data_IF_905417945065
#
_entry.id   IF_905417945065
#
_cell.length_a   1.000
_cell.length_b   1.000
_cell.length_c   1.000
_cell.angle_alpha   90.00
_cell.angle_beta   90.00
_cell.angle_gamma   90.00
#
_symmetry.space_group_name_H-M   'P 1'
#
loop_
_entity.id
_entity.type
_entity.pdbx_description
1 polymer ?
#
# COMPACT_ATOMS: atom_id res chain seq x y z
N UNK A 1 10.60 0.87 -5.01
CA UNK A 1 9.99 0.00 -4.01
C UNK A 1 11.59 0.53 -3.66
N UNK A 2 12.59 -0.41 -3.51
CA UNK A 2 13.83 -0.36 -2.65
C UNK A 2 13.90 1.26 -2.65
N UNK A 3 14.11 2.03 -3.01
CA UNK A 3 14.60 3.52 -2.98
C UNK A 3 14.17 4.30 -2.35
N UNK A 4 12.59 4.04 -2.40
CA UNK A 4 11.47 4.81 -2.14
C UNK A 4 10.81 4.11 -0.82
N UNK A 5 10.21 3.38 -0.71
CA UNK A 5 9.43 2.58 0.05
C UNK A 5 9.92 1.99 1.21
N UNK A 6 10.93 1.36 1.17
CA UNK A 6 11.76 0.50 1.97
C UNK A 6 12.45 2.00 3.02
N UNK A 7 13.33 2.34 2.00
CA UNK A 7 13.74 3.77 3.40
C UNK A 7 13.12 4.35 3.90
N UNK A 8 11.86 5.13 3.44
CA UNK A 8 10.93 5.28 4.33
C UNK A 8 10.34 4.28 5.55
N UNK A 9 9.92 3.23 5.33
CA UNK A 9 9.52 2.11 6.18
C UNK A 9 10.24 1.73 7.27
N UNK A 10 11.54 2.26 6.94
CA UNK A 10 13.06 1.60 8.22
C UNK A 10 13.65 2.94 8.68
N UNK A 11 12.72 4.13 8.21
CA UNK A 11 13.14 6.00 8.83
C UNK A 11 14.54 6.19 8.35
N UNK A 12 14.62 5.94 6.75
CA UNK A 12 15.79 6.30 6.48
C UNK A 12 15.31 7.39 5.62
N UNK A 13 15.91 8.69 5.88
CA UNK A 13 15.31 9.89 5.25
C UNK A 13 15.78 9.66 3.28
N UNK A 14 14.93 9.68 3.37
CA UNK A 14 14.67 10.11 1.78
C UNK A 14 15.71 11.25 1.27
N UNK A 15 16.89 10.95 0.34
CA UNK A 15 17.53 11.76 -0.31
C UNK A 15 17.16 12.27 -1.63
N UNK A 16 16.15 13.29 -1.79
CA UNK A 16 15.57 13.97 -2.70
C UNK A 16 15.85 15.39 -2.81
N UNK A 17 17.16 14.75 -3.48
CA UNK A 17 18.42 15.80 -4.19
C UNK A 17 18.00 16.31 -5.64
N UNK A 18 17.67 17.39 -6.01
CA UNK A 18 17.04 17.99 -7.59
C UNK A 18 15.47 18.07 -8.19
N UNK A 19 15.12 18.92 -7.84
CA UNK A 19 13.23 19.07 -8.36
C UNK A 19 13.01 18.50 -9.36
N UNK A 20 13.84 19.18 -10.32
CA UNK A 20 13.30 19.38 -12.14
C UNK A 20 13.31 17.79 -12.39
N UNK A 21 14.48 16.63 -12.17
CA UNK A 21 14.80 15.45 -12.53
C UNK A 21 14.36 14.49 -11.81
N UNK A 22 13.45 14.77 -10.28
CA UNK A 22 12.76 14.07 -9.68
C UNK A 22 11.51 14.10 -9.88
N UNK A 23 10.84 14.91 -10.24
CA UNK A 23 9.38 14.90 -10.87
C UNK A 23 9.10 14.13 -11.71
N UNK A 24 10.39 13.99 -13.00
CA UNK A 24 10.04 13.21 -14.04
C UNK A 24 10.52 11.28 -13.72
N UNK A 25 11.02 11.29 -12.78
CA UNK A 25 11.97 10.18 -12.41
C UNK A 25 10.82 9.51 -11.36
N UNK A 26 10.18 10.44 -10.79
CA UNK A 26 9.57 9.72 -9.52
C UNK A 26 7.98 9.25 -10.30
N UNK A 27 7.55 10.12 -11.57
CA UNK A 27 6.19 9.88 -12.39
C UNK A 27 6.66 8.27 -12.95
N UNK A 28 8.22 8.54 -13.86
CA UNK A 28 8.76 6.93 -14.18
C UNK A 28 8.47 5.97 -13.12
N UNK A 29 9.12 6.15 -12.03
CA UNK A 29 8.68 5.33 -10.68
C UNK A 29 7.73 5.27 -10.73
N UNK A 30 6.65 5.59 -10.17
CA UNK A 30 5.16 5.20 -10.03
C UNK A 30 4.47 4.32 -11.31
N UNK A 31 4.65 4.98 -12.33
CA UNK A 31 4.25 4.24 -13.50
C UNK A 31 4.36 2.70 -13.26
N UNK A 32 6.08 2.76 -13.11
CA UNK A 32 6.55 1.29 -13.29
C UNK A 32 6.01 0.24 -12.09
N UNK A 33 5.92 1.14 -11.28
CA UNK A 33 5.24 0.42 -9.97
C UNK A 33 4.08 -0.10 -9.91
N UNK A 34 3.27 0.66 -10.62
CA UNK A 34 1.51 0.47 -11.37
C UNK A 34 1.66 -0.73 -11.76
N UNK A 35 2.43 -0.60 -12.96
CA UNK A 35 3.02 -1.76 -14.49
C UNK A 35 3.26 -3.51 -13.76
N UNK A 36 4.40 -2.91 -12.34
CA UNK A 36 4.53 -4.21 -11.81
C UNK A 36 3.20 -4.74 -11.29
N UNK A 37 2.73 -4.13 -10.21
CA UNK A 37 1.23 -4.61 -9.23
C UNK A 37 0.12 -4.93 -10.82
N UNK A 38 0.07 -4.28 -11.57
CA UNK A 38 -0.98 -4.82 -12.34
C UNK A 38 -0.83 -6.18 -12.99
N UNK A 39 0.84 -6.18 -13.20
CA UNK A 39 1.30 -7.95 -13.97
C UNK A 39 0.67 -8.81 -12.97
N UNK A 40 0.91 -8.68 -12.11
CA UNK A 40 0.40 -9.57 -10.82
C UNK A 40 -0.69 -9.43 -10.32
N UNK A 41 -1.53 -8.98 -9.92
CA UNK A 41 -2.72 -8.67 -10.36
C UNK A 41 -3.23 -9.31 -11.44
N UNK A 42 -2.80 -9.22 -12.84
CA UNK A 42 -3.87 -9.84 -13.98
C UNK A 42 -3.39 -11.02 -14.20
N UNK A 43 -1.94 -12.05 -13.55
CA UNK A 43 -1.60 -13.09 -13.27
C UNK A 43 -2.45 -14.26 -11.52
N UNK A 44 -2.76 -13.16 -10.94
CA UNK A 44 -3.65 -13.93 -9.80
C UNK A 44 -5.45 -13.98 -10.52
N UNK A 45 -5.71 -12.60 -11.23
CA UNK A 45 -7.53 -12.78 -11.94
C UNK A 45 -7.44 -13.46 -13.14
N UNK A 46 -6.31 -14.61 -13.88
CA UNK A 46 -6.40 -14.77 -14.77
C UNK A 46 -6.81 -16.75 -14.22
N UNK A 47 -5.97 -16.71 -12.78
CA UNK A 47 -6.08 -18.30 -12.19
C UNK A 47 -7.11 -18.57 -11.56
N UNK A 48 -7.95 -17.15 -10.82
CA UNK A 48 -8.97 -16.85 -9.72
C UNK A 48 -10.09 -17.97 -9.44
N UNK A 49 -10.96 -18.71 -8.88
CA UNK A 49 -11.86 -19.18 -9.11
C UNK A 49 -12.77 -18.90 -8.28
N UNK A 50 -14.04 -18.48 -7.91
CA UNK A 50 -14.73 -18.21 -7.18
C UNK A 50 -14.99 -18.53 -6.04
N UNK A 51 -14.80 -17.43 -4.61
CA UNK A 51 -14.42 -18.43 -3.59
C UNK A 51 -13.10 -18.49 -2.99
N UNK A 52 -12.65 -18.05 -3.88
CA UNK A 52 -10.66 -18.04 -3.72
C UNK A 52 -10.39 -17.07 -2.91
N UNK A 53 -9.05 -17.19 -1.98
CA UNK A 53 -8.73 -16.35 -0.89
C UNK A 53 -7.09 -15.58 -1.78
N UNK A 54 -7.20 -14.36 -2.50
CA UNK A 54 -5.60 -14.20 -2.35
C UNK A 54 -4.95 -13.09 -1.71
N UNK A 55 -3.95 -13.92 -1.10
CA UNK A 55 -2.99 -12.81 -0.25
C UNK A 55 -1.71 -12.38 -0.63
N UNK A 56 -1.95 -11.26 -0.94
CA UNK A 56 -0.84 -10.38 -1.31
C UNK A 56 -0.05 -10.02 -0.22
N UNK A 57 1.64 -10.58 -0.56
CA UNK A 57 2.87 -10.41 0.13
C UNK A 57 3.41 -8.60 0.19
N UNK A 58 3.83 -7.85 0.91
CA UNK A 58 5.19 -6.92 1.08
C UNK A 58 4.40 -5.47 0.54
N UNK A 59 5.63 -4.75 0.97
CA UNK A 59 5.11 -3.38 0.37
C UNK A 59 5.27 -3.05 -1.20
N UNK A 60 6.54 -4.39 -1.92
CA UNK A 60 5.43 -4.23 -3.60
C UNK A 60 4.84 -4.24 -3.85
N UNK A 61 3.40 -4.77 -3.13
CA UNK A 61 2.20 -4.87 -3.93
C UNK A 61 1.06 -4.32 -3.34
N UNK A 62 1.50 -3.32 -2.92
CA UNK A 62 -0.02 -2.13 -1.99
C UNK A 62 -0.92 -2.17 -2.82
N UNK A 63 -0.77 -1.58 -4.26
CA UNK A 63 -2.07 -1.59 -4.81
C UNK A 63 -2.68 -2.78 -5.61
N UNK A 64 -2.43 -4.06 -5.52
CA UNK A 64 -2.98 -5.19 -5.96
C UNK A 64 -4.14 -5.22 -5.42
N UNK A 65 -4.24 -5.38 -3.76
CA UNK A 65 -5.85 -5.50 -3.65
C UNK A 65 -6.95 -4.67 -3.91
N UNK A 66 -6.80 -3.11 -4.33
CA UNK A 66 -7.86 -2.65 -5.68
C UNK A 66 -8.01 -3.23 -6.90
N UNK A 67 -6.86 -3.34 -7.48
CA UNK A 67 -6.55 -3.88 -8.46
C UNK A 67 -7.80 -5.24 -8.76
N UNK A 68 -7.62 -5.90 -7.75
CA UNK A 68 -8.35 -6.99 -7.47
C UNK A 68 -9.89 -6.92 -7.35
N UNK A 69 -10.29 -5.95 -6.67
CA UNK A 69 -11.58 -5.84 -6.06
C UNK A 69 -12.21 -4.88 -7.53
N UNK A 70 -11.44 -3.94 -7.69
CA UNK A 70 -12.00 -3.47 -9.47
C UNK A 70 -12.78 -4.84 -10.43
N UNK A 71 -11.75 -5.92 -10.47
CA UNK A 71 -12.34 -6.59 -11.28
C UNK A 71 -13.69 -7.80 -10.39
N UNK A 72 -12.90 -8.18 -9.40
CA UNK A 72 -14.08 -8.38 -8.45
C UNK A 72 -14.48 -8.04 -7.07
N UNK A 73 -15.59 -7.40 -6.70
CA UNK A 73 -15.66 -6.61 -5.67
C UNK A 73 -15.94 -7.76 -4.59
N UNK A 74 -16.37 -8.81 -5.09
CA UNK A 74 -16.81 -9.95 -3.42
C UNK A 74 -15.49 -10.38 -3.50
N UNK A 75 -14.29 -10.68 -4.20
CA UNK A 75 -12.95 -11.24 -4.09
C UNK A 75 -12.48 -10.93 -2.41
N UNK A 76 -12.44 -12.19 -1.90
CA UNK A 76 -11.70 -12.22 -0.86
C UNK A 76 -9.88 -11.77 -0.95
N UNK A 77 -9.41 -11.02 -0.63
CA UNK A 77 -8.07 -10.44 -0.61
C UNK A 77 -7.88 -9.85 0.86
N UNK A 78 -6.59 -10.70 1.24
CA UNK A 78 -5.59 -10.33 2.59
C UNK A 78 -4.00 -9.68 2.00
N UNK A 79 -4.02 -8.40 2.55
CA UNK A 79 -2.48 -8.13 2.60
C UNK A 79 -2.02 -8.34 3.70
N UNK A 80 -0.39 -8.27 3.71
CA UNK A 80 0.51 -8.72 4.82
C UNK A 80 1.59 -7.67 4.69
N UNK A 81 2.22 -7.00 5.64
CA UNK A 81 4.00 -6.37 5.78
C UNK A 81 4.67 -7.09 6.77
N UNK A 82 5.47 -7.47 6.09
CA UNK A 82 6.37 -8.12 6.30
C UNK A 82 7.77 -6.54 6.87
N UNK A 83 7.70 -6.11 6.43
CA UNK A 83 8.52 -4.84 7.10
C UNK A 83 7.85 -3.97 8.32
N UNK A 84 8.58 -2.97 9.00
CA UNK A 84 7.58 -1.96 9.57
C UNK A 84 6.72 -1.35 8.87
N UNK A 85 5.91 -1.09 9.70
CA UNK A 85 4.94 0.37 8.98
C UNK A 85 5.53 1.43 10.02
N UNK A 86 6.06 2.72 8.90
CA UNK A 86 6.41 3.97 9.59
C UNK A 86 5.33 4.88 10.47
N UNK A 87 5.57 5.59 11.55
CA UNK A 87 4.91 6.63 11.97
C UNK A 87 4.10 7.51 11.13
N UNK A 88 2.67 7.78 11.08
CA UNK A 88 1.93 8.78 10.49
C UNK A 88 2.71 10.00 10.08
N UNK A 89 3.66 10.55 10.74
CA UNK A 89 4.51 11.86 10.78
C UNK A 89 5.42 11.72 9.24
N UNK A 90 6.30 10.15 9.43
CA UNK A 90 7.43 9.80 8.29
C UNK A 90 6.39 9.26 7.11
N UNK A 91 5.13 8.84 7.52
CA UNK A 91 4.37 8.24 6.15
C UNK A 91 3.58 9.42 5.13
N UNK A 92 3.71 10.23 6.50
CA UNK A 92 3.10 11.49 5.19
C UNK A 92 4.46 12.23 3.90
N UNK A 93 5.39 12.01 4.42
CA UNK A 93 6.33 12.49 3.28
C UNK A 93 6.64 11.64 2.20
N UNK A 94 5.93 10.44 2.02
CA UNK A 94 5.66 9.71 0.93
C UNK A 94 5.02 10.83 -0.33
N UNK A 95 5.55 10.66 -1.31
CA UNK A 95 4.15 11.14 -2.56
C UNK A 95 3.63 9.96 -2.62
N UNK A 96 1.97 10.41 -3.63
CA UNK A 96 1.19 9.71 -3.69
C UNK A 96 0.68 8.62 -2.13
N UNK A 97 1.04 9.09 -1.29
CA UNK A 97 0.80 8.51 0.12
C UNK A 97 -0.93 8.42 0.35
N UNK A 98 -1.65 8.99 -0.54
CA UNK A 98 -3.41 8.60 -0.31
C UNK A 98 -3.41 7.36 -0.97
N UNK A 99 -3.07 7.34 -2.66
CA UNK A 99 -3.58 6.55 -3.65
C UNK A 99 -2.63 4.94 -2.94
N UNK A 100 -1.31 5.07 -3.09
CA UNK A 100 -1.34 3.60 -1.88
C UNK A 100 -1.92 3.30 -0.67
N UNK A 101 -2.28 4.18 0.35
CA UNK A 101 -2.84 3.96 1.39
C UNK A 101 -4.60 3.28 1.19
N UNK A 102 -5.26 4.18 0.06
CA UNK A 102 -6.45 3.77 -0.50
C UNK A 102 -6.61 2.52 -0.99
N UNK A 103 -5.68 2.19 -1.90
CA UNK A 103 -4.79 0.87 -2.58
C UNK A 103 -4.82 -0.13 -1.71
N UNK A 104 -4.49 -0.05 -0.40
CA UNK A 104 -4.19 -1.21 0.50
C UNK A 104 -5.29 -1.57 1.64
N UNK A 105 -6.37 -0.17 1.98
CA UNK A 105 -7.63 -0.44 2.10
C UNK A 105 -8.25 -1.05 1.90
N UNK A 106 -8.30 -1.90 0.22
CA UNK A 106 -9.16 -2.43 -0.30
C UNK A 106 -9.29 -4.05 -0.10
N UNK A 107 -7.90 -4.38 0.73
CA UNK A 107 -8.05 -5.64 1.22
C UNK A 107 -9.27 -6.08 2.51
N UNK A 108 -9.78 -7.14 2.53
CA UNK A 108 -10.47 -7.38 3.34
C UNK A 108 -9.57 -7.42 5.03
N UNK A 109 -8.41 -7.66 4.86
CA UNK A 109 -7.45 -8.00 5.67
C UNK A 109 -6.48 -7.61 5.84
N UNK A 110 -5.96 -6.43 6.79
CA UNK A 110 -4.75 -6.16 6.48
C UNK A 110 -3.83 -6.48 7.91
N UNK A 111 -2.14 -7.03 7.58
CA UNK A 111 -1.92 -8.14 8.90
C UNK A 111 -0.37 -7.17 8.66
N UNK A 112 0.26 -7.11 9.74
CA UNK A 112 1.71 -6.49 9.89
C UNK A 112 1.77 -7.93 11.53
N UNK A 113 3.74 -7.72 11.28
CA UNK A 113 4.01 -8.37 12.36
C UNK A 113 4.12 -7.57 14.14
N UNK A 114 3.45 -6.93 14.44
CA UNK A 114 3.22 -5.95 15.55
C UNK A 114 2.01 -5.69 15.82
N UNK A 115 1.60 -5.18 16.86
CA UNK A 115 0.49 -4.29 17.34
C UNK A 115 0.58 -2.52 16.72
N UNK A 116 2.35 -2.29 17.22
CA UNK A 116 2.58 -0.91 16.74
C UNK A 116 2.51 -0.48 15.20
N UNK A 117 2.94 -1.40 14.28
CA UNK A 117 2.87 -1.29 12.94
C UNK A 117 1.62 -1.39 12.70
N UNK A 118 0.48 -1.97 13.40
CA UNK A 118 -1.01 -1.81 12.61
C UNK A 118 -1.46 -0.68 13.29
N UNK A 119 -1.41 -0.36 14.32
CA UNK A 119 -1.22 1.49 15.10
C UNK A 119 -1.06 2.64 14.61
N UNK A 120 0.34 2.15 12.93
CA UNK A 120 1.12 3.05 13.03
C UNK A 120 -0.20 3.24 11.52
N UNK A 121 -0.43 2.36 11.03
CA UNK A 121 -1.16 2.63 9.56
C UNK A 121 -2.65 2.77 9.77
N UNK A 122 -3.06 2.46 10.92
CA UNK A 122 -4.29 2.97 11.48
C UNK A 122 -4.28 4.53 11.18
N UNK A 123 -3.14 5.01 12.00
CA UNK A 123 -2.80 6.57 12.45
C UNK A 123 -2.81 7.49 11.02
N UNK A 124 -1.99 6.44 10.27
CA UNK A 124 -1.76 7.05 8.55
C UNK A 124 -2.90 7.34 7.97
N UNK A 125 -4.06 6.07 7.96
CA UNK A 125 -5.13 5.99 7.23
C UNK A 125 -5.99 7.52 7.54
N UNK A 126 -5.75 7.55 9.10
CA UNK A 126 -6.76 8.50 9.56
C UNK A 126 -6.71 10.17 9.58
N UNK A 127 -5.29 10.07 9.52
CA UNK A 127 -4.81 11.44 9.39
C UNK A 127 -4.52 11.72 7.56
N UNK A 128 -4.53 11.20 7.42
CA UNK A 128 -4.02 11.30 5.58
C UNK A 128 -5.19 11.15 4.86
N UNK A 129 -6.07 10.38 5.12
CA UNK A 129 -7.33 10.12 4.20
C UNK A 129 -8.59 10.64 5.17
N UNK A 130 -8.72 11.19 6.41
CA UNK A 130 -9.22 11.78 7.06
C UNK A 130 -10.95 10.76 7.58
N UNK A 131 -10.19 9.44 7.47
CA UNK A 131 -11.16 8.45 8.03
C UNK A 131 -11.53 7.92 9.66
N UNK A 132 -12.24 7.84 10.01
CA UNK A 132 -12.84 7.92 11.20
C UNK A 132 -12.55 5.95 11.43
N UNK A 133 -11.05 5.94 12.44
CA UNK A 133 -10.44 4.74 12.85
C UNK A 133 -11.46 4.25 14.33
N UNK A 134 -11.84 3.21 13.84
CA UNK A 134 -12.68 2.29 15.35
C UNK A 134 -11.31 1.29 15.78
N UNK A 135 -11.06 0.82 17.02
CA UNK A 135 -10.57 -0.23 17.23
C UNK A 135 -9.82 -1.62 16.62
N UNK A 136 -10.51 -1.79 15.58
CA UNK A 136 -11.06 -3.22 15.04
C UNK A 136 -10.90 -3.00 13.46
N UNK A 137 -11.64 -1.64 13.08
CA UNK A 137 -11.98 -1.54 11.57
C UNK A 137 -11.71 -0.11 10.66
N UNK A 138 -11.50 0.00 9.66
CA UNK A 138 -11.35 1.38 9.21
C UNK A 138 -13.06 1.25 8.67
N UNK A 139 -13.93 2.92 8.14
CA UNK A 139 -15.06 2.68 7.72
C UNK A 139 -14.97 3.81 6.79
N UNK A 140 -15.25 3.85 5.43
CA UNK A 140 -15.09 5.08 4.45
C UNK A 140 -15.65 6.37 5.79
#
# INVERSE_FOLDING_TARGET
CNQVLWQLFHYVPLNLDSELAETKTMQMQWNAYKLANRAFANVALNIYQEGDVVWCQDYHLMLVPDMLKEAHPSMKVGWFLHTPFPSSEIYRTLPLREEILKATLRADLIGFHTYDYARHFVSACTRILGLEARPQRLSP
#
